data_IF_683677775411
#
_entry.id   IF_683677775411
#
_cell.length_a   1.000
_cell.length_b   1.000
_cell.length_c   1.000
_cell.angle_alpha   90.00
_cell.angle_beta   90.00
_cell.angle_gamma   90.00
#
_symmetry.space_group_name_H-M   'P 1'
#
loop_
_entity.id
_entity.type
_entity.pdbx_description
1 polymer ?
#
# COMPACT_ATOMS: atom_id res chain seq x y z
N UNK A 1 24.74 17.07 10.51
CA UNK A 1 24.89 15.61 9.74
C UNK A 1 23.72 14.93 10.67
N UNK A 2 22.47 14.76 10.74
CA UNK A 2 21.86 13.93 11.77
C UNK A 2 21.48 13.06 10.59
N UNK A 3 22.11 11.58 11.27
CA UNK A 3 22.32 10.51 11.04
C UNK A 3 20.65 10.16 11.74
N UNK A 4 20.02 10.74 11.53
CA UNK A 4 18.79 9.84 11.97
C UNK A 4 18.13 8.19 10.89
N UNK A 5 18.89 7.29 11.92
CA UNK A 5 18.13 6.07 11.58
C UNK A 5 16.90 6.17 11.53
N UNK A 6 16.31 5.87 10.47
CA UNK A 6 14.51 5.36 10.70
C UNK A 6 14.38 4.04 11.10
N UNK A 7 13.67 3.94 12.34
CA UNK A 7 13.46 3.00 13.11
C UNK A 7 11.91 2.53 12.82
N UNK A 8 11.71 1.42 12.70
CA UNK A 8 10.35 0.94 12.79
C UNK A 8 9.93 0.47 14.05
N UNK A 9 8.95 0.69 14.91
CA UNK A 9 8.38 0.28 15.89
C UNK A 9 7.20 -0.29 16.04
N UNK A 10 6.72 -1.59 16.03
CA UNK A 10 5.07 -1.89 16.35
C UNK A 10 5.15 -2.49 17.74
N UNK A 11 5.63 -1.98 18.84
CA UNK A 11 5.50 -2.20 19.77
C UNK A 11 3.99 -1.81 20.14
N UNK A 12 3.25 -1.95 21.27
CA UNK A 12 2.08 -1.55 21.92
C UNK A 12 1.92 0.08 22.31
N UNK A 13 3.36 0.33 23.12
CA UNK A 13 3.58 1.57 23.19
C UNK A 13 3.45 2.81 22.32
N UNK A 14 4.26 2.14 21.08
CA UNK A 14 4.15 3.02 20.11
C UNK A 14 2.94 3.39 19.34
N UNK A 15 1.87 1.80 19.20
CA UNK A 15 0.74 2.39 18.30
C UNK A 15 0.23 2.98 19.03
N UNK A 16 -0.36 2.71 20.17
CA UNK A 16 -1.36 3.50 21.09
C UNK A 16 -1.08 5.46 21.60
N UNK A 17 0.33 5.40 21.04
CA UNK A 17 0.64 6.62 21.30
C UNK A 17 0.90 7.46 20.18
N UNK A 18 1.10 6.73 19.02
CA UNK A 18 1.13 6.86 17.14
C UNK A 18 -0.13 7.34 16.86
N UNK A 19 -1.18 6.37 17.44
CA UNK A 19 -2.82 6.37 17.37
C UNK A 19 -3.10 7.81 17.92
N UNK A 20 -3.06 8.34 19.38
CA UNK A 20 -3.50 9.07 19.83
C UNK A 20 -3.30 10.72 19.03
N UNK A 21 -1.62 10.86 19.20
CA UNK A 21 -0.77 11.53 18.18
C UNK A 21 -1.99 11.73 16.89
N UNK A 22 -2.23 11.10 16.37
CA UNK A 22 -2.71 11.10 14.72
C UNK A 22 -4.19 11.63 14.61
N UNK A 23 -4.82 11.27 15.92
CA UNK A 23 -6.33 11.67 16.01
C UNK A 23 -5.90 12.94 16.62
N UNK A 24 -4.99 13.44 17.34
CA UNK A 24 -5.32 15.10 17.65
C UNK A 24 -4.96 15.97 16.25
N UNK A 25 -3.80 15.51 15.85
CA UNK A 25 -3.34 16.52 14.21
C UNK A 25 -4.79 16.47 13.12
N UNK A 26 -5.68 15.07 13.33
CA UNK A 26 -6.56 14.88 12.25
C UNK A 26 -7.77 16.20 13.06
N UNK A 27 -7.71 16.08 14.13
CA UNK A 27 -9.00 17.12 14.65
C UNK A 27 -10.32 15.86 15.32
N UNK A 28 -9.72 14.73 15.00
CA UNK A 28 -10.84 13.71 15.15
C UNK A 28 -10.90 12.40 16.36
N UNK A 29 -12.13 11.55 16.68
CA UNK A 29 -12.41 11.02 17.68
C UNK A 29 -11.76 9.34 17.03
N UNK A 30 -11.84 9.45 15.95
CA UNK A 30 -11.30 8.17 15.46
C UNK A 30 -10.89 8.03 14.50
N UNK A 31 -10.33 7.01 14.04
CA UNK A 31 -9.40 5.95 12.74
C UNK A 31 -10.34 5.27 11.93
N UNK A 32 -11.20 5.45 10.59
CA UNK A 32 -11.66 4.35 9.86
C UNK A 32 -10.80 3.33 9.82
N UNK A 33 -9.43 3.25 9.40
CA UNK A 33 -8.98 2.20 8.94
C UNK A 33 -7.03 2.71 9.95
N UNK A 34 -6.29 2.12 10.52
CA UNK A 34 -5.07 2.11 11.00
C UNK A 34 -4.52 0.86 10.23
N UNK A 35 -3.31 1.38 9.38
CA UNK A 35 -2.17 0.62 8.30
C UNK A 35 -1.27 0.59 9.47
N UNK A 36 -0.50 -0.23 9.72
CA UNK A 36 0.73 -1.14 10.23
C UNK A 36 1.98 -0.64 9.19
N UNK A 37 2.25 0.69 9.29
CA UNK A 37 2.99 0.99 8.09
C UNK A 37 4.32 0.49 7.37
N UNK A 38 4.87 -0.12 7.91
CA UNK A 38 6.31 -1.38 7.48
C UNK A 38 6.49 -2.41 8.77
N UNK A 39 6.68 -3.36 8.40
CA UNK A 39 7.31 -4.46 9.34
C UNK A 39 8.80 -3.93 10.01
N UNK A 40 8.74 -4.15 11.44
CA UNK A 40 9.38 -4.52 12.02
C UNK A 40 10.37 -5.83 12.70
N UNK A 41 11.52 -5.76 12.06
CA UNK A 41 12.29 -6.96 11.85
C UNK A 41 12.81 -7.85 13.34
N UNK A 42 12.44 -7.16 14.79
CA UNK A 42 11.68 -7.16 15.97
C UNK A 42 10.62 -7.78 16.89
N UNK A 43 9.17 -7.27 15.76
CA UNK A 43 8.21 -6.94 16.20
C UNK A 43 7.59 -8.29 16.27
N UNK A 44 6.65 -8.10 17.86
CA UNK A 44 6.08 -9.07 18.57
C UNK A 44 4.55 -9.19 18.10
N UNK A 45 4.05 -9.63 17.68
CA UNK A 45 2.56 -9.76 17.16
C UNK A 45 1.71 -10.17 17.91
N UNK A 46 1.81 -10.72 19.30
CA UNK A 46 1.17 -10.77 20.90
C UNK A 46 1.20 -8.89 21.69
N UNK A 47 1.89 -8.59 20.99
CA UNK A 47 1.94 -6.75 21.72
C UNK A 47 0.73 -5.95 20.75
N UNK A 48 1.08 -5.90 19.39
CA UNK A 48 -0.25 -5.62 18.16
C UNK A 48 -1.14 -6.21 18.26
N UNK A 49 -1.49 -7.07 18.82
CA UNK A 49 -2.72 -7.49 18.87
C UNK A 49 -3.39 -6.94 20.28
N UNK A 50 -2.57 -6.74 21.66
CA UNK A 50 -3.00 -6.01 22.57
C UNK A 50 -3.41 -4.59 22.16
N UNK A 51 -2.36 -4.23 21.22
CA UNK A 51 -2.83 -2.68 20.77
C UNK A 51 -3.78 -2.29 20.16
N UNK A 52 -4.20 -3.29 19.43
CA UNK A 52 -5.60 -3.51 18.67
C UNK A 52 -6.88 -3.84 19.49
N UNK A 53 -6.84 -4.47 20.01
CA UNK A 53 -7.71 -4.52 21.23
C UNK A 53 -8.26 -3.48 21.85
N UNK A 54 -7.06 -2.61 22.12
CA UNK A 54 -7.39 -1.73 22.80
C UNK A 54 -8.11 -0.43 22.36
N UNK A 55 -7.44 -0.35 20.82
CA UNK A 55 -7.81 0.95 20.07
C UNK A 55 -9.35 0.66 19.54
N UNK A 56 -9.36 -0.47 19.34
CA UNK A 56 -11.39 -1.16 18.66
C UNK A 56 -11.72 -1.42 19.95
N UNK A 57 -11.78 -1.18 21.16
CA UNK A 57 -12.73 -1.74 21.99
C UNK A 57 -12.90 -0.05 22.83
N UNK A 58 -11.89 1.01 22.48
CA UNK A 58 -11.90 2.13 23.04
C UNK A 58 -12.48 2.86 21.92
N UNK A 59 -13.01 2.63 20.49
CA UNK A 59 -13.49 3.13 19.56
C UNK A 59 -12.72 4.03 18.92
N UNK A 60 -11.57 3.96 19.01
CA UNK A 60 -10.50 4.71 18.35
C UNK A 60 -9.68 4.53 16.75
N UNK A 61 -10.82 3.16 16.69
CA UNK A 61 -9.60 2.68 15.25
C UNK A 61 -10.87 1.63 14.98
N UNK A 62 -11.64 1.03 13.98
CA UNK A 62 -12.42 0.73 13.53
C UNK A 62 -12.06 -0.21 12.86
N UNK A 63 -11.25 -0.29 11.69
CA UNK A 63 -10.69 -1.39 10.90
C UNK A 63 -9.06 -1.10 11.05
N UNK A 64 -8.23 -2.58 10.77
CA UNK A 64 -7.08 -2.54 10.74
C UNK A 64 -6.37 -3.15 9.25
N UNK A 65 -5.16 -3.09 9.28
CA UNK A 65 -3.99 -3.55 8.28
C UNK A 65 -3.35 -3.34 8.45
N UNK A 66 -2.19 -3.30 6.85
CA UNK A 66 -1.53 -3.44 6.96
C UNK A 66 -0.38 -2.59 5.66
N UNK A 67 0.89 -2.89 5.82
CA UNK A 67 1.43 -1.89 4.25
C UNK A 67 2.64 -2.46 4.08
N UNK A 68 2.86 -2.87 2.93
CA UNK A 68 4.40 -3.66 2.69
C UNK A 68 4.71 -4.64 3.31
N UNK A 69 3.66 -5.47 3.98
CA UNK A 69 3.72 -7.24 4.68
C UNK A 69 3.31 -7.80 3.40
N UNK A 70 4.46 -8.85 3.50
CA UNK A 70 4.33 -10.16 2.34
C UNK A 70 3.61 -11.32 3.10
N UNK A 71 2.62 -12.12 2.45
CA UNK A 71 1.65 -13.03 2.48
C UNK A 71 1.67 -13.82 4.01
N UNK A 72 3.33 -14.45 4.19
CA UNK A 72 3.65 -15.06 5.47
C UNK A 72 3.46 -13.79 6.38
N UNK A 73 3.65 -12.59 6.29
CA UNK A 73 3.88 -11.77 7.42
C UNK A 73 2.03 -11.75 8.23
N UNK A 74 0.81 -11.26 6.97
CA UNK A 74 0.21 -11.12 7.32
C UNK A 74 -0.34 -12.85 7.86
N UNK A 75 -0.42 -13.65 7.42
CA UNK A 75 -0.78 -14.94 8.11
C UNK A 75 0.11 -14.87 9.53
N UNK A 76 0.89 -14.50 9.54
CA UNK A 76 2.08 -14.48 11.74
C UNK A 76 0.92 -13.73 11.92
N UNK A 77 0.64 -12.35 11.39
CA UNK A 77 -0.40 -11.23 12.70
C UNK A 77 -1.60 -11.98 12.35
N UNK A 78 -2.42 -12.38 11.73
CA UNK A 78 -3.61 -12.87 11.68
C UNK A 78 -3.67 -14.61 12.59
N UNK A 79 -2.43 -14.82 13.05
CA UNK A 79 -2.80 -15.78 14.45
C UNK A 79 -3.00 -15.62 14.79
N UNK A 80 -2.63 -13.67 15.46
CA UNK A 80 -2.67 -13.08 17.40
C UNK A 80 -3.61 -12.48 17.30
N UNK A 81 -4.12 -11.69 16.08
CA UNK A 81 -5.06 -10.58 15.90
C UNK A 81 -6.39 -10.85 15.98
N UNK A 82 -7.59 -10.76 16.41
CA UNK A 82 -8.69 -10.57 15.92
C UNK A 82 -10.22 -10.33 15.07
N UNK A 83 -9.03 -8.93 14.40
CA UNK A 83 -9.56 -7.99 13.70
C UNK A 83 -9.05 -8.73 12.47
N UNK A 84 -9.93 -8.59 11.70
CA UNK A 84 -9.79 -8.55 9.98
C UNK A 84 -8.78 -7.52 9.57
N UNK A 85 -7.58 -7.73 8.92
CA UNK A 85 -6.95 -7.02 8.18
C UNK A 85 -7.59 -6.57 6.73
N UNK A 86 -7.84 -5.64 6.43
CA UNK A 86 -8.96 -5.29 6.06
C UNK A 86 -8.15 -4.72 4.34
N UNK A 87 -6.59 -4.20 4.51
CA UNK A 87 -6.17 -3.59 3.40
C UNK A 87 -4.77 -4.48 3.40
N UNK A 88 -3.74 -4.19 2.32
CA UNK A 88 -2.47 -4.20 2.71
C UNK A 88 -2.02 -3.11 1.39
N UNK A 89 -1.06 -1.76 2.19
CA UNK A 89 -1.03 -1.00 0.92
C UNK A 89 0.31 -1.00 0.75
N UNK A 90 0.93 -0.95 -0.71
CA UNK A 90 1.90 -1.10 -1.25
C UNK A 90 2.19 -0.44 -2.40
N UNK A 91 3.45 -0.34 -2.96
CA UNK A 91 3.66 0.34 -4.15
C UNK A 91 3.74 -0.28 -4.78
N UNK A 92 2.55 0.38 -5.90
CA UNK A 92 2.16 -0.51 -7.71
C UNK A 92 1.39 1.33 -8.21
N UNK A 93 2.19 0.79 -9.48
CA UNK A 93 2.23 1.64 -10.94
C UNK A 93 2.44 1.77 -12.07
N UNK A 94 1.99 1.99 -13.03
CA UNK A 94 2.30 1.40 -14.18
C UNK A 94 4.06 1.07 -14.41
N UNK A 95 4.40 1.66 -13.59
CA UNK A 95 6.12 1.70 -13.84
C UNK A 95 7.06 1.08 -12.36
N UNK A 96 5.88 0.76 -11.96
CA UNK A 96 6.46 -0.51 -10.74
C UNK A 96 5.19 -1.59 -10.13
N UNK A 97 5.75 -2.74 -10.94
CA UNK A 97 5.09 -3.74 -11.02
C UNK A 97 5.08 -5.23 -10.56
N UNK A 98 6.45 -5.23 -9.66
CA UNK A 98 6.78 -6.22 -8.58
C UNK A 98 5.45 -7.47 -8.81
N UNK A 99 4.91 -6.45 -7.80
CA UNK A 99 3.78 -7.43 -7.12
C UNK A 99 2.44 -7.71 -8.08
N UNK A 100 3.16 -8.25 -9.32
CA UNK A 100 2.65 -8.29 -10.97
C UNK A 100 3.16 -9.40 -11.29
N UNK A 101 4.46 -9.18 -11.86
CA UNK A 101 6.12 -9.72 -12.67
C UNK A 101 6.11 -11.19 -12.17
N UNK A 102 6.05 -11.56 -11.13
CA UNK A 102 6.33 -12.78 -10.47
C UNK A 102 4.96 -13.68 -11.19
N UNK A 103 4.26 -13.54 -10.26
CA UNK A 103 2.83 -14.51 -10.98
C UNK A 103 3.06 -14.93 -12.56
N UNK A 104 3.59 -13.71 -13.55
CA UNK A 104 3.55 -14.08 -14.68
C UNK A 104 4.90 -14.64 -14.74
N UNK A 105 5.88 -14.70 -14.37
CA UNK A 105 7.43 -15.50 -14.76
C UNK A 105 7.28 -16.68 -13.87
N UNK A 106 6.48 -17.49 -13.47
CA UNK A 106 6.57 -18.44 -12.43
C UNK A 106 6.96 -19.63 -13.30
N UNK A 107 7.95 -20.58 -12.99
CA UNK A 107 8.52 -21.58 -13.27
C UNK A 107 9.68 -21.26 -14.68
N UNK A 108 9.84 -20.25 -15.08
CA UNK A 108 10.78 -19.56 -15.56
C UNK A 108 12.13 -19.20 -15.28
N UNK A 109 13.10 -18.95 -16.49
CA UNK A 109 14.62 -18.48 -15.84
C UNK A 109 14.87 -16.78 -15.83
N UNK A 110 13.87 -16.44 -15.81
CA UNK A 110 13.62 -14.69 -16.14
C UNK A 110 13.22 -14.22 -14.59
N UNK A 111 14.33 -12.95 -15.00
CA UNK A 111 14.92 -12.64 -13.66
C UNK A 111 13.86 -11.57 -12.68
N UNK A 112 12.51 -11.65 -13.00
CA UNK A 112 11.30 -11.27 -12.62
C UNK A 112 10.58 -12.56 -12.27
N UNK A 113 10.69 -13.75 -12.26
CA UNK A 113 10.72 -15.10 -11.47
C UNK A 113 11.55 -15.08 -10.31
N UNK A 114 12.56 -14.44 -9.71
CA UNK A 114 12.36 -14.53 -8.12
C UNK A 114 11.45 -13.26 -7.20
N UNK A 115 11.10 -13.89 -6.73
CA UNK A 115 9.75 -13.38 -5.74
C UNK A 115 10.09 -11.83 -5.15
N UNK A 116 9.52 -11.08 -5.53
CA UNK A 116 10.05 -9.46 -4.47
C UNK A 116 8.77 -8.91 -4.75
N UNK A 117 7.65 -9.41 -4.73
CA UNK A 117 6.56 -9.05 -4.10
C UNK A 117 5.38 -9.91 -4.96
N UNK A 118 5.74 -10.68 -5.14
CA UNK A 118 4.88 -11.36 -5.48
C UNK A 118 3.51 -12.16 -4.70
N UNK A 119 2.77 -13.01 -5.19
CA UNK A 119 1.67 -13.08 -4.46
C UNK A 119 0.72 -12.06 -3.47
N UNK A 120 1.08 -11.04 -3.66
CA UNK A 120 0.76 -10.07 -2.70
C UNK A 120 -0.67 -9.52 -3.13
N UNK A 121 -1.16 -9.74 -4.61
CA UNK A 121 -2.37 -9.29 -5.14
C UNK A 121 -3.04 -10.62 -4.93
N UNK A 122 -2.94 -11.87 -5.01
CA UNK A 122 -3.75 -12.97 -5.34
C UNK A 122 -4.01 -13.45 -3.92
N UNK A 123 -2.76 -13.08 -2.66
CA UNK A 123 -3.15 -13.21 -1.55
C UNK A 123 -4.65 -12.17 -1.11
N UNK A 124 -4.38 -11.04 -0.98
CA UNK A 124 -5.17 -9.86 -0.89
C UNK A 124 -6.58 -10.25 -1.36
N UNK A 125 -6.65 -10.85 -3.11
CA UNK A 125 -8.06 -11.31 -3.19
C UNK A 125 -8.41 -12.67 -2.32
N UNK A 126 -7.54 -13.66 -1.90
CA UNK A 126 -8.35 -14.37 -1.24
C UNK A 126 -9.01 -14.43 -0.20
N UNK A 127 -8.14 -13.21 0.16
CA UNK A 127 -8.42 -12.96 1.68
C UNK A 127 -9.83 -11.49 1.76
N UNK A 128 -10.24 -11.49 1.13
CA UNK A 128 -10.79 -10.06 0.68
C UNK A 128 -10.14 -8.89 1.31
N UNK A 129 -9.32 -8.44 1.19
CA UNK A 129 -8.06 -7.16 1.25
C UNK A 129 -8.19 -6.33 0.62
N UNK A 130 -8.72 -5.22 0.11
CA UNK A 130 -7.95 -4.15 -0.51
C UNK A 130 -6.38 -4.13 -0.65
N UNK A 131 -6.47 -3.95 -1.56
CA UNK A 131 -4.92 -3.25 -2.12
C UNK A 131 -4.90 -1.57 -2.13
N UNK A 132 -4.04 -1.49 -1.60
CA UNK A 132 -3.95 0.46 -1.89
C UNK A 132 -2.86 0.82 -2.51
N UNK A 133 -2.72 1.21 -3.46
CA UNK A 133 -1.37 1.13 -4.31
C UNK A 133 -0.72 2.42 -4.15
N UNK A 134 -0.21 2.89 -3.55
CA UNK A 134 0.57 4.21 -3.10
C UNK A 134 1.97 4.71 -3.86
N UNK A 135 2.24 5.75 -4.47
CA UNK A 135 3.13 6.12 -5.40
C UNK A 135 2.53 5.97 -6.79
N UNK A 136 1.43 6.02 -7.10
CA UNK A 136 0.82 5.69 -8.16
C UNK A 136 1.18 6.05 -9.64
N UNK A 137 1.97 6.99 -9.89
CA UNK A 137 2.45 7.81 -10.66
C UNK A 137 3.91 7.47 -10.80
N UNK A 138 5.05 7.06 -9.75
CA UNK A 138 5.81 7.16 -9.82
C UNK A 138 6.72 5.98 -10.41
N UNK A 139 7.72 6.25 -10.69
CA UNK A 139 8.55 5.00 -11.17
C UNK A 139 10.47 5.84 -10.10
N UNK A 140 11.60 4.77 -11.01
CA UNK A 140 12.78 4.75 -10.01
C UNK A 140 13.37 6.42 -9.44
N UNK A 141 12.88 6.95 -10.41
CA UNK A 141 13.46 8.23 -10.65
C UNK A 141 12.89 9.41 -10.01
N UNK A 142 11.22 9.28 -9.68
CA UNK A 142 10.18 10.10 -9.46
C UNK A 142 9.09 9.76 -10.68
N UNK A 143 8.04 10.92 -10.70
CA UNK A 143 7.03 10.59 -11.60
C UNK A 143 7.35 10.56 -13.19
N UNK A 144 6.47 9.50 -13.52
CA UNK A 144 7.15 8.82 -15.04
C UNK A 144 6.62 9.95 -16.31
N UNK A 145 6.09 11.03 -15.84
CA UNK A 145 5.42 11.79 -16.82
C UNK A 145 6.83 12.71 -17.06
N UNK A 146 8.03 13.01 -16.51
CA UNK A 146 9.07 13.55 -16.81
C UNK A 146 10.35 13.02 -16.63
N UNK A 147 10.40 12.13 -16.53
CA UNK A 147 11.36 11.15 -17.28
C UNK A 147 11.51 10.17 -18.30
N UNK A 148 12.34 10.63 -19.30
CA UNK A 148 12.87 10.31 -20.90
C UNK A 148 13.01 8.67 -20.59
N UNK A 149 13.09 7.90 -19.54
CA UNK A 149 13.44 6.49 -19.69
C UNK A 149 12.01 6.04 -20.05
N UNK A 150 10.85 6.61 -19.05
CA UNK A 150 9.34 6.00 -19.34
C UNK A 150 8.92 6.51 -20.86
N UNK A 151 9.22 7.31 -21.78
CA UNK A 151 8.99 7.58 -23.28
C UNK A 151 7.87 6.60 -23.72
N UNK A 152 8.07 5.83 -23.92
CA UNK A 152 7.56 4.20 -24.65
C UNK A 152 6.10 3.74 -23.56
N UNK A 153 6.02 4.20 -22.13
CA UNK A 153 5.04 4.06 -21.50
C UNK A 153 3.96 5.03 -21.52
N UNK A 154 4.78 6.53 -21.58
CA UNK A 154 3.80 7.82 -21.70
C UNK A 154 2.99 7.67 -23.20
N UNK A 155 3.63 7.65 -23.81
CA UNK A 155 3.33 7.57 -25.30
C UNK A 155 1.55 6.59 -25.44
N UNK A 156 2.30 5.23 -24.97
CA UNK A 156 0.89 4.31 -24.34
C UNK A 156 -0.09 4.77 -23.62
N UNK A 157 0.13 5.42 -22.93
CA UNK A 157 -1.00 6.12 -21.66
C UNK A 157 -1.64 6.92 -22.84
N UNK A 158 -1.09 8.23 -23.50
CA UNK A 158 -1.25 9.25 -24.16
C UNK A 158 -2.31 8.10 -25.21
N UNK A 159 -1.92 7.26 -25.95
CA UNK A 159 -2.57 6.41 -26.97
C UNK A 159 -3.74 6.27 -26.44
N UNK A 160 -3.97 5.75 -25.05
CA UNK A 160 -5.26 5.25 -24.51
C UNK A 160 -6.16 5.76 -23.98
N UNK A 161 -5.31 6.91 -22.99
CA UNK A 161 -5.89 8.40 -22.22
C UNK A 161 -6.70 9.05 -23.51
N UNK A 162 -6.05 9.44 -24.59
CA UNK A 162 -7.20 10.11 -25.54
C UNK A 162 -8.12 9.51 -26.64
N UNK A 163 -8.10 8.24 -26.11
CA UNK A 163 -9.35 7.33 -26.73
C UNK A 163 -10.60 7.77 -25.83
N UNK A 164 -10.47 8.09 -24.81
CA UNK A 164 -11.54 8.25 -23.74
C UNK A 164 -11.27 10.00 -22.85
N UNK A 165 -10.47 10.41 -23.89
CA UNK A 165 -10.74 12.03 -23.38
C UNK A 165 -10.06 12.78 -22.12
N UNK A 166 -8.55 11.43 -21.34
CA UNK A 166 -8.46 11.21 -20.78
C UNK A 166 -6.48 11.69 -20.95
N UNK A 167 -5.98 12.56 -19.74
CA UNK A 167 -4.47 12.66 -19.51
C UNK A 167 -3.59 11.50 -19.11
N UNK A 168 -2.57 11.65 -19.34
CA UNK A 168 -1.21 10.43 -19.04
C UNK A 168 -1.43 10.08 -17.38
N UNK A 169 -1.67 10.85 -16.40
CA UNK A 169 -2.33 10.41 -15.17
C UNK A 169 -3.38 10.06 -15.04
N UNK A 170 -4.47 10.73 -15.41
CA UNK A 170 -5.98 9.80 -15.20
C UNK A 170 -6.02 8.34 -15.74
N UNK A 171 -5.05 8.36 -16.80
CA UNK A 171 -4.84 7.02 -17.79
C UNK A 171 -4.09 6.19 -16.96
N UNK A 172 -3.10 6.30 -16.24
CA UNK A 172 -2.32 5.48 -14.94
C UNK A 172 -2.81 5.39 -14.19
N UNK A 173 -4.10 5.62 -13.54
CA UNK A 173 -4.98 5.70 -12.29
C UNK A 173 -5.95 4.40 -12.73
N UNK A 174 -6.51 4.42 -13.97
CA UNK A 174 -7.51 3.89 -14.71
C UNK A 174 -7.00 2.54 -14.85
N UNK A 175 -5.34 2.37 -15.09
CA UNK A 175 -4.92 1.02 -15.52
C UNK A 175 -4.86 0.37 -13.93
N UNK A 176 -4.25 1.40 -13.12
CA UNK A 176 -4.27 0.73 -11.25
C UNK A 176 -5.53 0.10 -11.47
N UNK A 177 -7.06 0.55 -11.31
CA UNK A 177 -7.97 0.52 -10.84
C UNK A 177 -8.42 -0.71 -11.58
N UNK A 178 -8.16 -1.10 -12.76
CA UNK A 178 -8.23 -2.36 -13.76
C UNK A 178 -7.79 -3.60 -12.74
N UNK A 179 -6.64 -3.10 -12.45
CA UNK A 179 -6.42 -4.61 -11.58
C UNK A 179 -7.50 -5.65 -10.91
N UNK A 180 -7.48 -6.42 -10.99
CA UNK A 180 -8.83 -7.50 -10.15
C UNK A 180 -7.99 -7.30 -8.48
N UNK A 181 -9.14 -7.56 -8.02
CA UNK A 181 -9.67 -6.95 -6.59
C UNK A 181 -10.31 -5.84 -5.78
N UNK A 182 -10.22 -5.65 -4.79
CA UNK A 182 -10.66 -4.44 -4.02
C UNK A 182 -9.18 -3.03 -4.37
N UNK A 183 -8.95 -3.08 -5.58
CA UNK A 183 -7.87 -1.73 -5.77
C UNK A 183 -8.42 -0.52 -5.43
N UNK A 184 -7.82 -0.01 -4.28
CA UNK A 184 -8.30 1.52 -4.32
C UNK A 184 -6.49 1.89 -4.58
N UNK A 185 -6.26 3.61 -4.95
CA UNK A 185 -5.63 4.53 -5.31
C UNK A 185 -5.33 5.22 -4.30
N UNK A 186 -4.07 5.21 -3.68
CA UNK A 186 -3.79 6.64 -2.80
C UNK A 186 -3.15 7.53 -3.29
N UNK A 187 -4.04 8.88 -3.90
CA UNK A 187 -3.47 9.91 -4.16
C UNK A 187 -2.15 10.73 -4.16
N UNK A 188 -1.02 11.43 -4.57
CA UNK A 188 -0.11 11.70 -4.23
C UNK A 188 -0.14 13.41 -4.32
N UNK A 189 -1.76 13.65 -4.19
CA UNK A 189 -1.98 15.33 -4.46
C UNK A 189 -2.83 15.83 -3.38
N UNK A 190 -3.18 16.60 -2.68
CA UNK A 190 -4.17 17.62 -2.17
C UNK A 190 -4.95 18.81 -3.00
N UNK A 191 -4.23 19.15 -4.34
CA UNK A 191 -4.89 20.15 -4.73
C UNK A 191 -5.89 19.43 -5.50
N UNK A 192 -7.21 19.83 -5.35
CA UNK A 192 -8.83 19.80 -5.49
C UNK A 192 -8.74 19.55 -7.05
N UNK A 193 -7.95 21.13 -7.99
CA UNK A 193 -8.24 20.95 -9.44
C UNK A 193 -7.51 19.77 -9.94
N UNK A 194 -6.82 18.85 -9.01
CA UNK A 194 -6.25 17.62 -9.80
C UNK A 194 -7.26 16.35 -9.26
N UNK A 195 -7.60 16.15 -8.31
CA UNK A 195 -8.67 15.20 -7.91
C UNK A 195 -10.15 15.46 -8.44
N UNK A 196 -10.34 16.21 -9.10
CA UNK A 196 -11.78 16.67 -9.66
C UNK A 196 -12.00 16.63 -11.20
#
# INVERSE_FOLDING_TARGET
NNNEQNFFDLSKEHILHSVDESLERLQTDYLDILLLHRNDALWEPEEIAKAFDILETSGKVRHFGVSNHTPIQVDLLKKYVKQDLVANQIQLSPAHTLALDYGFSVNTKADEGVNRGGELIDYARLHDMAIQAWSPIQGENGVIFSDPSYKDLNDKLSEIGGRYGLDNEAAAIAWLLRIPGNTQVVLGTTNIDRIL
#
